data_IF_473972165195
#
_entry.id   IF_473972165195
#
_cell.length_a   1.000
_cell.length_b   1.000
_cell.length_c   1.000
_cell.angle_alpha   90.00
_cell.angle_beta   90.00
_cell.angle_gamma   90.00
#
_symmetry.space_group_name_H-M   'P 1'
#
loop_
_entity.id
_entity.type
_entity.pdbx_description
1 polymer ?
#
# COMPACT_ATOMS: atom_id res chain seq x y z
N UNK A 1 6.52 30.97 2.44
CA UNK A 1 7.35 30.88 3.57
C UNK A 1 8.78 30.92 3.41
N UNK A 2 8.89 30.20 2.18
CA UNK A 2 10.32 29.86 1.47
C UNK A 2 10.75 30.92 -0.28
N UNK A 3 9.79 31.22 -0.60
CA UNK A 3 9.95 32.05 -2.02
C UNK A 3 10.93 33.08 -2.21
N UNK A 4 11.74 33.60 -1.43
CA UNK A 4 12.01 34.53 -1.07
C UNK A 4 13.80 34.06 -1.13
N UNK A 5 14.00 33.09 -0.59
CA UNK A 5 15.49 32.49 -0.37
C UNK A 5 15.43 31.68 -0.89
N UNK A 6 14.99 30.62 -1.72
CA UNK A 6 15.33 29.57 -2.57
C UNK A 6 14.51 29.70 -4.38
N UNK A 7 15.50 30.01 -4.90
CA UNK A 7 15.65 29.87 -6.71
C UNK A 7 15.43 29.06 -7.13
N UNK A 8 14.89 27.86 -6.58
CA UNK A 8 13.90 26.81 -6.35
C UNK A 8 12.44 27.02 -6.52
N UNK A 9 11.83 27.83 -5.95
CA UNK A 9 10.88 28.85 -5.83
C UNK A 9 10.30 29.38 -6.81
N UNK A 10 10.84 29.85 -7.85
CA UNK A 10 10.50 30.81 -8.81
C UNK A 10 9.16 30.67 -10.13
N UNK A 11 8.81 29.24 -9.84
CA UNK A 11 8.30 28.47 -10.99
C UNK A 11 7.69 27.19 -9.92
N UNK A 12 5.89 27.40 -10.27
CA UNK A 12 5.48 25.77 -9.82
C UNK A 12 5.64 24.64 -10.09
N UNK A 13 6.44 24.61 -11.41
CA UNK A 13 6.85 23.48 -11.78
C UNK A 13 8.33 23.08 -11.30
N UNK A 14 9.03 23.89 -10.72
CA UNK A 14 10.65 23.33 -10.19
C UNK A 14 9.99 23.10 -8.63
N UNK A 15 9.35 24.43 -8.22
CA UNK A 15 8.57 23.73 -7.00
C UNK A 15 8.01 22.16 -6.55
N UNK A 16 7.31 21.92 -7.61
CA UNK A 16 6.82 20.74 -7.23
C UNK A 16 7.47 19.64 -7.96
N UNK A 17 8.44 19.57 -8.17
CA UNK A 17 9.86 18.72 -8.61
C UNK A 17 10.54 18.43 -7.49
N UNK A 18 10.89 19.91 -7.09
CA UNK A 18 11.62 19.54 -5.69
C UNK A 18 10.67 18.94 -4.52
N UNK A 19 9.32 18.92 -4.61
CA UNK A 19 8.71 18.05 -3.45
C UNK A 19 8.43 17.15 -3.92
N UNK A 20 8.77 16.59 -4.83
CA UNK A 20 8.62 15.16 -5.08
C UNK A 20 10.20 14.50 -4.67
N UNK A 21 11.17 14.91 -5.41
CA UNK A 21 12.58 14.91 -5.26
C UNK A 21 12.96 14.34 -3.31
N UNK A 22 12.20 15.53 -2.91
CA UNK A 22 12.10 15.38 -1.25
C UNK A 22 11.12 14.64 -1.05
N UNK A 23 9.82 14.10 -1.63
CA UNK A 23 9.30 12.81 -1.03
C UNK A 23 9.72 11.52 -1.40
N UNK A 24 10.62 11.66 -2.38
CA UNK A 24 11.59 10.32 -2.78
C UNK A 24 12.71 10.45 -2.06
N UNK A 25 13.12 11.30 -1.17
CA UNK A 25 14.55 11.12 -0.16
C UNK A 25 15.45 11.48 -1.05
N UNK A 26 15.69 11.94 -2.17
CA UNK A 26 16.40 12.00 -3.26
C UNK A 26 17.25 13.84 -3.04
N UNK A 27 17.16 14.52 -1.84
CA UNK A 27 16.91 16.14 -1.61
C UNK A 27 19.11 16.45 -1.31
N UNK A 28 19.33 17.50 -2.21
CA UNK A 28 20.58 18.05 -1.02
C UNK A 28 19.68 18.46 0.22
N UNK A 29 20.06 18.49 1.16
CA UNK A 29 20.33 19.17 2.63
C UNK A 29 20.95 20.59 2.62
N UNK A 30 21.63 20.55 1.38
CA UNK A 30 22.49 21.72 2.01
C UNK A 30 21.87 23.05 1.88
N UNK A 31 20.93 23.01 1.16
CA UNK A 31 20.12 24.29 0.92
C UNK A 31 18.92 24.79 1.67
N UNK A 32 18.81 24.12 2.48
CA UNK A 32 17.65 24.43 3.42
C UNK A 32 18.29 24.68 4.91
N UNK A 33 19.80 24.49 4.79
CA UNK A 33 20.21 24.74 6.06
C UNK A 33 20.30 26.63 6.13
N UNK A 34 20.76 26.82 4.86
CA UNK A 34 20.87 28.77 4.94
C UNK A 34 19.45 29.59 5.11
N UNK A 35 18.36 29.18 5.13
CA UNK A 35 17.39 30.13 4.87
C UNK A 35 16.55 29.97 6.26
N UNK A 36 16.72 29.13 7.28
CA UNK A 36 16.62 29.26 8.69
C UNK A 36 17.07 27.99 9.61
N UNK A 37 17.65 28.04 10.71
CA UNK A 37 18.88 27.39 11.45
C UNK A 37 17.81 26.30 11.89
N UNK A 38 16.61 26.90 11.98
CA UNK A 38 16.14 25.64 13.20
C UNK A 38 14.23 25.26 12.64
N UNK A 39 13.84 25.86 12.43
CA UNK A 39 11.96 26.05 11.64
C UNK A 39 12.18 25.10 10.41
N UNK A 40 13.08 25.80 9.31
CA UNK A 40 13.29 25.27 8.22
C UNK A 40 12.93 23.35 8.07
N UNK A 41 14.37 22.46 8.43
CA UNK A 41 14.16 21.56 8.92
C UNK A 41 13.48 20.14 9.93
N UNK A 42 12.94 21.76 10.79
CA UNK A 42 11.31 21.00 11.28
C UNK A 42 10.22 20.71 10.51
N UNK A 43 9.60 22.00 9.80
CA UNK A 43 8.74 21.90 8.85
C UNK A 43 8.64 21.12 8.15
N UNK A 44 10.24 20.95 7.62
CA UNK A 44 10.44 19.84 6.51
C UNK A 44 10.31 18.26 7.09
N UNK A 45 10.98 18.20 7.74
CA UNK A 45 10.68 16.95 8.23
C UNK A 45 9.44 16.50 8.57
N UNK A 46 8.46 17.09 9.53
CA UNK A 46 7.16 17.35 9.47
C UNK A 46 6.14 16.86 8.50
N UNK A 47 6.82 17.34 7.36
CA UNK A 47 6.22 17.33 5.80
C UNK A 47 6.52 15.92 5.31
N UNK A 48 7.85 15.87 5.39
CA UNK A 48 7.84 14.50 4.68
C UNK A 48 7.47 13.51 6.05
N UNK A 49 7.30 13.29 6.97
CA UNK A 49 6.65 12.18 7.41
C UNK A 49 5.36 12.52 7.54
N UNK A 50 4.46 12.74 7.21
CA UNK A 50 2.63 13.21 6.47
C UNK A 50 2.95 12.60 5.23
N UNK A 51 4.19 13.19 4.50
CA UNK A 51 3.67 12.42 2.91
C UNK A 51 4.17 11.00 2.95
N UNK A 52 5.28 10.92 3.24
CA UNK A 52 6.27 9.34 3.14
C UNK A 52 5.05 8.60 3.80
N UNK A 53 4.68 9.05 5.10
CA UNK A 53 3.96 7.53 5.66
C UNK A 53 2.48 8.02 5.87
N UNK A 54 2.14 9.17 6.00
CA UNK A 54 0.24 8.80 6.12
C UNK A 54 -0.25 8.76 4.78
N UNK A 55 0.14 9.66 3.48
CA UNK A 55 -0.04 9.33 2.51
C UNK A 55 0.24 8.19 1.75
N UNK A 56 1.56 7.75 1.35
CA UNK A 56 1.67 6.48 1.13
C UNK A 56 1.26 5.58 2.19
N UNK A 57 0.64 5.05 3.68
CA UNK A 57 -0.38 4.38 3.89
C UNK A 57 -1.12 4.39 3.77
N UNK A 58 -1.71 5.35 3.63
CA UNK A 58 -3.85 5.65 2.96
C UNK A 58 -3.82 5.45 1.91
N UNK A 59 -2.77 5.47 0.43
CA UNK A 59 -2.81 5.08 -0.77
C UNK A 59 -2.90 3.41 -0.79
N UNK A 60 -1.87 3.06 -0.62
CA UNK A 60 -1.38 1.69 -0.07
C UNK A 60 -2.67 0.79 0.38
N UNK A 61 -3.17 1.06 1.61
CA UNK A 61 -4.68 0.53 2.45
C UNK A 61 -5.65 0.63 1.24
N UNK A 62 -5.90 1.80 0.40
CA UNK A 62 -7.32 2.20 -1.19
C UNK A 62 -6.86 1.15 -2.38
N UNK A 63 -5.45 0.62 -2.46
CA UNK A 63 -4.88 -0.14 -3.09
C UNK A 63 -5.72 -1.88 -2.67
N UNK A 64 -4.77 -2.15 -1.47
CA UNK A 64 -5.01 -3.04 -0.51
C UNK A 64 -7.09 -3.20 -0.72
N UNK A 65 -8.01 -2.34 -0.12
CA UNK A 65 -9.23 -2.73 -0.58
C UNK A 65 -9.71 -2.74 -1.65
N UNK A 66 -9.40 -1.94 -2.86
CA UNK A 66 -9.70 -2.60 -4.00
C UNK A 66 -9.45 -3.91 -4.42
N UNK A 67 -8.49 -3.93 -4.32
CA UNK A 67 -7.47 -5.64 -4.30
C UNK A 67 -8.39 -6.66 -3.58
N UNK A 68 -8.95 -6.30 -2.52
CA UNK A 68 -9.86 -7.91 -1.87
C UNK A 68 -10.73 -7.40 -2.48
N UNK A 69 -11.54 -6.36 -3.00
CA UNK A 69 -13.04 -6.41 -3.80
C UNK A 69 -12.81 -6.78 -4.96
N UNK A 70 -12.05 -6.49 -5.50
CA UNK A 70 -11.34 -7.49 -7.12
C UNK A 70 -11.91 -8.84 -6.81
N UNK A 71 -10.57 -9.58 -5.42
CA UNK A 71 -10.71 -10.58 -5.11
C UNK A 71 -11.92 -11.27 -4.79
N UNK A 72 -12.64 -11.02 -3.80
CA UNK A 72 -14.26 -11.22 -3.69
C UNK A 72 -15.17 -11.39 -5.10
N UNK A 73 -15.12 -10.15 -6.01
CA UNK A 73 -15.72 -10.07 -6.71
C UNK A 73 -15.37 -12.08 -8.26
N UNK A 74 -14.10 -12.25 -7.72
CA UNK A 74 -13.86 -13.06 -8.45
C UNK A 74 -14.28 -14.65 -7.92
N UNK A 75 -13.89 -14.51 -6.03
CA UNK A 75 -14.48 -15.45 -5.41
C UNK A 75 -16.04 -15.71 -5.93
N UNK A 76 -17.05 -14.92 -5.62
CA UNK A 76 -18.16 -14.70 -5.72
C UNK A 76 -18.68 -15.84 -7.27
N UNK A 77 -18.05 -14.92 -8.75
CA UNK A 77 -18.13 -15.95 -9.75
C UNK A 77 -17.90 -17.36 -9.53
N UNK A 78 -16.20 -17.84 -8.87
CA UNK A 78 -16.10 -18.86 -9.04
C UNK A 78 -17.03 -19.86 -7.81
N UNK A 79 -17.65 -19.42 -7.18
CA UNK A 79 -18.66 -20.19 -5.90
C UNK A 79 -19.82 -20.35 -6.62
N UNK A 80 -20.41 -19.32 -7.70
CA UNK A 80 -21.58 -20.14 -8.65
C UNK A 80 -21.14 -21.28 -9.54
N UNK A 81 -19.63 -21.25 -10.30
CA UNK A 81 -19.21 -22.40 -10.87
C UNK A 81 -19.07 -23.72 -10.09
N UNK A 82 -18.55 -23.27 -8.76
CA UNK A 82 -18.54 -24.50 -7.95
C UNK A 82 -19.55 -25.27 -7.39
N UNK A 83 -21.29 -24.71 -7.50
CA UNK A 83 -22.12 -25.12 -7.15
C UNK A 83 -22.76 -25.44 -8.39
N UNK A 84 -22.33 -25.33 -9.51
CA UNK A 84 -22.74 -25.89 -10.63
C UNK A 84 -22.09 -27.25 -10.86
N UNK A 85 -20.85 -27.45 -10.85
CA UNK A 85 -19.79 -28.47 -10.63
C UNK A 85 -20.51 -29.57 -9.69
N UNK A 86 -20.78 -29.16 -8.32
CA UNK A 86 -21.17 -30.34 -7.64
C UNK A 86 -22.82 -30.59 -7.91
N UNK A 87 -23.70 -29.90 -8.87
CA UNK A 87 -24.88 -30.16 -9.49
C UNK A 87 -24.61 -31.01 -10.07
N UNK A 88 -23.31 -30.76 -11.50
CA UNK A 88 -22.44 -31.95 -12.40
C UNK A 88 -22.13 -33.50 -11.87
N UNK A 89 -21.32 -33.33 -10.55
CA UNK A 89 -21.13 -34.66 -9.59
C UNK A 89 -22.07 -35.22 -8.73
N UNK A 90 -23.66 -34.40 -8.66
CA UNK A 90 -24.43 -35.41 -8.07
C UNK A 90 -25.39 -36.09 -9.45
N UNK A 91 -25.12 -35.49 -10.48
CA UNK A 91 -25.68 -36.38 -11.56
C UNK A 91 -24.99 -37.38 -11.95
N UNK A 92 -23.79 -37.19 -11.59
CA UNK A 92 -22.75 -38.61 -11.70
C UNK A 92 -22.96 -39.61 -11.12
N UNK A 93 -23.37 -39.29 -9.72
CA UNK A 93 -22.92 -39.73 -8.71
C UNK A 93 -24.90 -40.60 -8.28
N UNK A 94 -26.14 -40.10 -9.34
CA UNK A 94 -26.73 -40.63 -9.80
C UNK A 94 -26.79 -41.62 -10.77
N UNK A 95 -25.56 -41.77 -11.44
CA UNK A 95 -25.38 -42.41 -12.42
C UNK A 95 -25.68 -42.37 -13.91
N UNK A 96 -25.93 -41.21 -14.24
CA UNK A 96 -26.65 -40.81 -15.43
C UNK A 96 -25.65 -40.12 -16.75
N UNK A 97 -24.44 -40.07 -16.01
CA UNK A 97 -23.48 -39.69 -16.53
C UNK A 97 -22.37 -40.24 -16.83
N UNK A 98 -21.12 -40.81 -17.90
CA UNK A 98 -20.19 -41.36 -17.74
C UNK A 98 -19.12 -40.04 -18.05
N UNK A 99 -17.91 -40.33 -16.75
CA UNK A 99 -16.91 -39.69 -16.77
C UNK A 99 -15.81 -39.34 -18.28
N UNK A 100 -16.12 -37.84 -18.68
CA UNK A 100 -15.17 -37.29 -19.98
C UNK A 100 -14.05 -37.22 -19.53
N UNK A 101 -12.82 -37.30 -20.70
CA UNK A 101 -11.68 -36.96 -20.45
C UNK A 101 -11.41 -35.10 -20.05
N UNK A 102 -12.18 -34.84 -20.88
CA UNK A 102 -12.61 -33.03 -20.34
C UNK A 102 -12.58 -32.90 -18.62
N UNK A 103 -13.77 -33.76 -18.47
CA UNK A 103 -13.60 -33.96 -16.43
C UNK A 103 -12.11 -33.90 -15.91
N UNK A 104 -11.33 -34.73 -16.30
CA UNK A 104 -9.77 -34.67 -16.30
C UNK A 104 -8.92 -33.90 -16.37
N UNK A 105 -9.31 -32.66 -17.44
CA UNK A 105 -8.39 -32.35 -17.60
C UNK A 105 -9.20 -31.10 -16.73
N UNK A 106 -10.37 -31.12 -16.50
CA UNK A 106 -10.76 -29.74 -15.37
C UNK A 106 -10.59 -30.18 -13.94
N UNK A 107 -10.54 -31.28 -13.25
CA UNK A 107 -9.68 -31.40 -12.17
C UNK A 107 -8.45 -31.04 -11.86
N UNK A 108 -7.89 -31.40 -13.15
CA UNK A 108 -6.00 -30.97 -13.49
C UNK A 108 -6.08 -29.03 -13.09
N UNK A 109 -7.04 -28.49 -13.77
CA UNK A 109 -7.05 -27.20 -13.88
C UNK A 109 -7.18 -27.04 -12.87
N UNK A 110 -8.43 -27.39 -12.12
CA UNK A 110 -8.76 -26.86 -10.32
C UNK A 110 -7.89 -27.12 -9.67
N UNK A 111 -7.01 -28.26 -9.50
CA UNK A 111 -5.96 -28.10 -9.06
C UNK A 111 -4.62 -27.59 -8.95
N UNK A 112 -4.23 -27.07 -10.56
CA UNK A 112 -3.41 -26.07 -10.83
C UNK A 112 -3.77 -24.96 -10.23
N UNK A 113 -5.53 -24.38 -10.47
CA UNK A 113 -5.88 -23.06 -9.68
C UNK A 113 -5.49 -23.12 -8.32
N UNK A 114 -5.61 -23.64 -7.67
CA UNK A 114 -5.89 -23.99 -6.26
C UNK A 114 -4.50 -23.31 -5.41
N UNK A 115 -3.46 -24.61 -6.09
CA UNK A 115 -2.08 -23.95 -5.78
C UNK A 115 -1.82 -22.79 -6.12
N UNK A 116 -2.07 -22.11 -6.96
CA UNK A 116 -2.01 -20.64 -7.37
C UNK A 116 -2.39 -19.30 -6.16
N UNK A 117 -3.65 -19.63 -6.06
CA UNK A 117 -4.90 -19.15 -5.13
C UNK A 117 -4.24 -19.10 -3.95
N UNK A 118 -3.88 -20.03 -3.16
CA UNK A 118 -3.71 -20.07 -2.12
C UNK A 118 -2.18 -18.78 -1.64
N UNK A 119 -0.88 -18.48 -2.20
CA UNK A 119 -0.44 -17.63 -1.76
C UNK A 119 -0.77 -16.02 -1.70
N UNK A 120 -1.53 -15.72 -3.04
CA UNK A 120 -2.22 -14.72 -3.24
C UNK A 120 -3.40 -14.25 -1.93
N UNK A 121 -3.81 -15.08 -1.38
CA UNK A 121 -5.13 -14.97 -0.62
C UNK A 121 -4.35 -14.28 0.68
N UNK A 122 -2.86 -14.43 1.19
CA UNK A 122 -2.28 -13.93 2.47
C UNK A 122 -1.97 -12.71 1.98
N UNK A 123 -1.92 -12.03 0.94
CA UNK A 123 -1.25 -10.90 0.60
C UNK A 123 -1.78 -9.74 1.00
N UNK A 124 -2.90 -9.56 1.12
CA UNK A 124 -3.83 -8.60 1.93
C UNK A 124 -3.34 -8.49 3.41
N UNK A 125 -3.34 -9.25 3.90
CA UNK A 125 -3.10 -9.36 5.19
C UNK A 125 -2.03 -8.96 6.03
N UNK A 126 -0.48 -9.66 4.68
CA UNK A 126 0.51 -8.78 4.82
C UNK A 126 1.12 -7.42 4.89
N UNK A 127 0.35 -6.64 3.76
CA UNK A 127 -0.08 -5.23 3.71
C UNK A 127 -0.52 -4.41 4.94
N UNK A 128 -1.14 -5.51 5.61
CA UNK A 128 -1.96 -4.53 6.58
C UNK A 128 -0.91 -4.93 8.06
N UNK A 129 -0.03 -5.96 8.09
CA UNK A 129 0.82 -6.25 9.05
C UNK A 129 1.84 -5.34 8.84
N UNK A 130 2.42 -4.71 7.02
CA UNK A 130 3.11 -3.55 7.38
C UNK A 130 2.89 -2.29 7.59
N UNK A 131 1.36 -2.36 7.29
CA UNK A 131 0.80 -0.81 7.69
C UNK A 131 0.94 -0.67 9.31
N UNK A 132 0.50 -2.27 9.98
CA UNK A 132 0.42 -1.88 11.23
C UNK A 132 1.59 -1.35 12.03
N UNK A 133 3.41 -1.81 11.22
CA UNK A 133 4.24 -1.68 11.49
C UNK A 133 4.67 0.00 11.80
N UNK A 134 4.62 0.30 10.13
CA UNK A 134 4.44 1.68 9.84
C UNK A 134 4.13 2.73 10.75
N UNK A 135 2.11 2.14 11.34
CA UNK A 135 1.72 3.11 12.84
C UNK A 135 2.48 3.21 13.69
N UNK A 136 3.27 2.09 14.49
CA UNK A 136 4.28 2.06 15.32
C UNK A 136 5.69 3.01 14.54
N UNK A 137 6.30 2.99 13.53
CA UNK A 137 7.40 3.94 13.32
C UNK A 137 6.55 5.33 13.82
N UNK A 138 6.08 5.76 13.30
CA UNK A 138 4.86 7.12 12.91
C UNK A 138 4.99 7.05 14.48
N UNK A 139 4.35 6.65 15.35
CA UNK A 139 4.67 7.05 16.64
C UNK A 139 5.33 7.32 17.54
N UNK A 140 6.54 7.01 17.21
CA UNK A 140 7.88 6.70 17.38
C UNK A 140 8.64 8.36 17.00
N UNK A 141 8.09 8.26 15.77
CA UNK A 141 8.47 9.66 15.05
C UNK A 141 7.98 11.28 15.22
N UNK A 142 6.61 11.05 15.34
CA UNK A 142 6.17 12.00 16.09
C UNK A 142 6.24 12.24 17.60
N UNK A 143 7.11 11.31 18.38
CA UNK A 143 7.19 11.64 20.25
C UNK A 143 8.80 12.39 20.02
N UNK A 144 9.79 11.52 18.99
CA UNK A 144 11.21 12.20 18.99
C UNK A 144 10.88 13.85 18.61
N UNK A 145 9.77 13.83 17.31
CA UNK A 145 9.58 15.65 17.36
C UNK A 145 9.10 16.19 17.91
N UNK A 146 8.32 15.94 18.65
CA UNK A 146 7.63 16.30 20.08
C UNK A 146 8.42 16.87 21.35
N UNK A 147 9.76 16.01 21.48
CA UNK A 147 10.66 16.17 22.19
C UNK A 147 11.39 16.89 21.63
N UNK A 148 11.90 16.96 20.79
CA UNK A 148 13.16 18.09 20.07
C UNK A 148 12.26 19.21 19.82
N UNK A 149 10.87 19.37 20.29
CA UNK A 149 10.53 20.69 20.07
C UNK A 149 10.11 21.32 21.41
N UNK A 150 10.00 20.55 22.28
CA UNK A 150 10.04 20.94 23.72
C UNK A 150 11.28 21.11 24.05
N UNK A 151 12.00 20.60 23.93
CA UNK A 151 14.03 20.64 24.42
C UNK A 151 14.25 22.02 23.88
N UNK A 152 13.74 22.65 22.48
CA UNK A 152 14.27 24.03 22.33
C UNK A 152 13.58 25.09 22.60
N UNK A 153 11.88 24.95 22.81
CA UNK A 153 11.67 25.82 23.55
C UNK A 153 12.18 26.48 24.91
N UNK A 154 12.80 25.46 25.32
CA UNK A 154 13.21 25.17 26.98
C UNK A 154 14.68 25.49 26.99
N UNK A 155 15.83 25.78 25.98
CA UNK A 155 16.71 26.58 25.94
C UNK A 155 16.98 27.88 25.46
#
# INVERSE_FOLDING_TARGET
LFISELDSCSSLFKTARMLFEMTLMQFDAHQFNQASTFLGPFCFSIFIILVVFICMSMFIAIINDNFRRAKENVRHNNNQDIISFMIKKFQYWTGMKKVTEEEIIEERNIQMRSEYYDPIESFPDKIDQLLNALNQVCSISFYIIYTCLILLIHL
#
